data_IF_922144786877
#
_entry.id   IF_922144786877
#
_cell.length_a   1.000
_cell.length_b   1.000
_cell.length_c   1.000
_cell.angle_alpha   90.00
_cell.angle_beta   90.00
_cell.angle_gamma   90.00
#
_symmetry.space_group_name_H-M   'P 1'
#
loop_
_entity.id
_entity.type
_entity.pdbx_description
1 polymer ?
#
# COMPACT_ATOMS: atom_id res chain seq x y z
N UNK A 1 -25.13 -6.84 8.34
CA UNK A 1 -23.89 -7.04 7.81
C UNK A 1 -23.08 -8.28 8.64
N UNK A 2 -22.20 -8.63 8.10
CA UNK A 2 -21.58 -9.66 9.00
C UNK A 2 -20.12 -8.53 9.58
N UNK A 3 -19.72 -9.29 11.02
CA UNK A 3 -18.62 -8.77 11.39
C UNK A 3 -17.59 -8.31 11.08
N UNK A 4 -17.43 -8.87 9.87
CA UNK A 4 -15.97 -8.52 8.81
C UNK A 4 -16.76 -8.21 7.65
N UNK A 5 -17.98 -7.47 7.28
CA UNK A 5 -18.25 -6.68 5.90
C UNK A 5 -17.42 -4.91 6.32
N UNK A 6 -17.35 -4.37 7.65
CA UNK A 6 -16.84 -3.43 8.10
C UNK A 6 -14.90 -3.19 7.24
N UNK A 7 -14.58 -4.36 7.91
CA UNK A 7 -12.97 -4.62 7.86
C UNK A 7 -12.67 -4.79 6.48
N UNK A 8 -13.18 -5.38 6.09
CA UNK A 8 -13.26 -5.98 4.31
C UNK A 8 -13.49 -4.86 3.33
N UNK A 9 -13.95 -4.15 3.93
CA UNK A 9 -14.43 -2.90 2.99
C UNK A 9 -13.32 -1.72 3.43
N UNK A 10 -13.21 -1.48 4.41
CA UNK A 10 -11.69 -0.88 4.90
C UNK A 10 -10.37 -1.16 4.25
N UNK A 11 -10.13 -2.82 4.50
CA UNK A 11 -8.77 -2.93 3.68
C UNK A 11 -9.05 -2.90 2.12
N UNK A 12 -10.03 -3.15 1.71
CA UNK A 12 -10.63 -3.56 0.31
C UNK A 12 -10.03 -2.19 -0.54
N UNK A 13 -10.54 -0.98 0.41
CA UNK A 13 -10.22 0.33 0.09
C UNK A 13 -9.31 1.16 0.21
N UNK A 14 -8.28 0.97 1.23
CA UNK A 14 -6.49 0.74 1.08
C UNK A 14 -6.22 -0.10 -0.06
N UNK A 15 -5.99 -1.14 -0.19
CA UNK A 15 -5.79 -1.72 -1.32
C UNK A 15 -5.86 -1.25 -2.76
N UNK A 16 -7.20 -0.84 -3.42
CA UNK A 16 -7.24 -0.20 -4.17
C UNK A 16 -6.55 1.47 -4.22
N UNK A 17 -6.75 1.86 -3.39
CA UNK A 17 -6.30 3.41 -3.03
C UNK A 17 -5.19 3.55 -3.90
N UNK A 18 -3.73 2.54 -2.67
CA UNK A 18 -2.56 2.32 -3.09
C UNK A 18 -1.97 1.34 -4.31
N UNK A 19 -2.80 0.85 -4.84
CA UNK A 19 -2.87 0.42 -6.11
C UNK A 19 -2.21 1.01 -7.20
N UNK A 20 -3.94 2.02 -7.34
CA UNK A 20 -4.01 3.10 -7.94
C UNK A 20 -3.14 4.18 -8.00
N UNK A 21 -2.42 4.61 -6.43
CA UNK A 21 -1.40 5.54 -6.43
C UNK A 21 -0.14 4.83 -7.33
N UNK A 22 0.54 3.55 -6.78
CA UNK A 22 1.81 3.55 -7.48
C UNK A 22 1.23 3.34 -8.99
N UNK A 23 0.36 2.83 -9.43
CA UNK A 23 -0.09 2.47 -11.33
C UNK A 23 0.24 4.17 -11.77
N UNK A 24 -0.41 4.99 -10.98
CA UNK A 24 -0.17 6.19 -11.46
C UNK A 24 1.08 6.95 -11.38
N UNK A 25 1.55 6.41 -10.60
CA UNK A 25 2.99 6.63 -10.74
C UNK A 25 3.82 6.09 -11.42
N UNK A 26 3.89 4.78 -11.49
CA UNK A 26 4.56 4.15 -12.75
C UNK A 26 4.55 4.49 -14.37
N UNK A 27 2.81 5.05 -14.34
CA UNK A 27 2.40 5.70 -15.79
C UNK A 27 3.34 6.95 -16.48
N UNK A 28 3.30 7.76 -15.30
CA UNK A 28 3.82 9.35 -14.91
C UNK A 28 5.50 8.84 -15.00
N UNK A 29 5.68 8.02 -15.00
CA UNK A 29 7.48 7.59 -14.84
C UNK A 29 8.12 7.09 -16.50
N UNK A 30 6.71 6.18 -16.76
CA UNK A 30 7.40 5.68 -18.15
C UNK A 30 7.01 6.43 -19.19
N UNK A 31 5.50 7.63 -19.23
CA UNK A 31 5.82 8.63 -19.78
C UNK A 31 6.80 9.54 -20.25
N UNK A 32 7.24 9.80 -18.89
CA UNK A 32 8.86 10.50 -18.76
C UNK A 32 9.74 9.72 -19.74
N UNK A 33 9.91 8.39 -19.06
CA UNK A 33 11.33 7.54 -19.86
C UNK A 33 10.82 7.47 -21.09
N UNK A 34 10.00 7.23 -22.18
CA UNK A 34 9.67 6.94 -23.32
C UNK A 34 9.88 8.20 -24.48
N UNK A 35 10.25 9.17 -23.74
CA UNK A 35 11.13 10.04 -24.17
C UNK A 35 12.76 10.45 -23.98
N UNK A 36 12.99 9.51 -23.22
CA UNK A 36 14.53 9.72 -22.81
C UNK A 36 15.07 8.64 -22.56
N UNK A 37 15.82 7.67 -23.84
CA UNK A 37 16.23 6.62 -23.98
C UNK A 37 16.98 5.85 -22.94
N UNK A 38 17.69 6.53 -22.16
CA UNK A 38 18.33 6.03 -20.77
C UNK A 38 18.34 6.79 -19.42
N UNK A 39 16.96 7.09 -18.87
CA UNK A 39 17.18 7.84 -17.26
C UNK A 39 17.56 6.86 -16.21
N UNK A 40 18.56 7.75 -15.80
CA UNK A 40 19.08 6.98 -14.61
C UNK A 40 18.06 7.02 -13.61
N UNK A 41 18.18 5.53 -12.47
CA UNK A 41 17.44 5.35 -11.63
C UNK A 41 17.20 6.31 -10.95
N UNK A 42 15.79 6.77 -10.10
CA UNK A 42 15.38 7.33 -9.86
C UNK A 42 16.07 7.82 -8.33
N UNK A 43 16.84 8.47 -8.09
CA UNK A 43 17.61 8.82 -7.23
C UNK A 43 16.78 8.24 -5.64
N UNK A 44 15.64 8.63 -5.08
CA UNK A 44 14.46 8.41 -4.67
C UNK A 44 14.69 6.52 -4.49
N UNK A 45 14.37 5.88 -5.16
CA UNK A 45 14.68 4.44 -6.02
C UNK A 45 16.11 4.01 -4.74
N UNK A 46 17.14 4.99 -5.61
CA UNK A 46 18.39 4.34 -4.89
C UNK A 46 18.54 4.65 -3.17
N UNK A 47 18.00 5.46 -2.77
CA UNK A 47 18.43 6.04 -1.51
C UNK A 47 17.54 5.32 -0.66
N UNK A 48 16.31 5.02 -1.42
CA UNK A 48 15.19 4.39 -0.05
C UNK A 48 14.78 3.01 -0.78
N UNK A 49 14.97 2.32 -1.19
CA UNK A 49 15.05 0.83 -2.06
C UNK A 49 13.64 0.28 -1.03
N UNK A 50 13.51 -0.07 -0.01
CA UNK A 50 12.79 -0.22 0.96
C UNK A 50 11.46 0.55 1.25
N UNK A 51 11.29 1.45 1.23
CA UNK A 51 10.08 2.45 0.59
C UNK A 51 9.47 2.50 -0.52
N UNK A 52 10.05 2.14 -1.17
CA UNK A 52 9.59 2.75 -2.73
C UNK A 52 9.06 0.84 -3.53
N UNK A 53 9.56 -0.33 -2.21
CA UNK A 53 8.76 -1.72 -2.63
C UNK A 53 7.39 -1.63 -2.34
N UNK A 54 6.87 -2.11 -3.29
CA UNK A 54 5.47 -2.57 -3.29
C UNK A 54 4.93 -3.52 -2.49
N UNK A 55 5.90 -4.70 -2.54
CA UNK A 55 5.53 -5.64 -1.51
C UNK A 55 5.87 -5.03 0.11
N UNK A 56 6.55 -3.84 0.41
CA UNK A 56 7.08 -3.36 1.72
C UNK A 56 5.44 -2.92 2.66
N UNK A 57 4.86 -2.54 1.23
CA UNK A 57 3.91 -1.51 1.66
C UNK A 57 2.55 -2.14 1.75
N UNK A 58 2.45 -3.60 1.10
CA UNK A 58 1.41 -4.59 1.33
C UNK A 58 1.53 -4.95 2.65
N UNK A 59 2.96 -5.49 2.92
CA UNK A 59 3.21 -6.11 4.67
C UNK A 59 2.65 -4.74 5.57
N UNK A 60 2.97 -3.57 5.25
CA UNK A 60 2.57 -2.33 6.32
C UNK A 60 1.20 -2.19 6.40
N UNK A 61 0.33 -2.47 5.43
CA UNK A 61 -1.21 -2.34 5.06
C UNK A 61 -1.80 -3.70 5.94
N UNK A 62 -1.28 -4.82 5.64
CA UNK A 62 -1.56 -6.12 5.78
C UNK A 62 -1.24 -6.05 7.78
N UNK A 63 -0.29 -5.66 7.98
CA UNK A 63 0.37 -5.26 9.59
C UNK A 63 -0.74 -4.35 10.16
N UNK A 64 -1.39 -3.19 9.52
CA UNK A 64 -2.50 -2.66 10.32
C UNK A 64 -3.16 -2.80 10.21
N UNK A 65 -3.68 -3.78 9.43
CA UNK A 65 -4.94 -4.35 9.08
C UNK A 65 -5.59 -5.39 10.39
N UNK A 66 -4.54 -6.55 10.27
CA UNK A 66 -4.28 -7.70 11.54
C UNK A 66 -3.98 -6.79 12.54
N UNK A 67 -3.20 -5.84 12.87
CA UNK A 67 -3.46 -5.46 14.27
C UNK A 67 -4.57 -4.72 14.70
N UNK A 68 -4.99 -4.02 13.60
CA UNK A 68 -6.51 -2.83 14.40
C UNK A 68 -8.06 -4.11 14.55
N UNK A 69 -7.53 -5.15 13.43
CA UNK A 69 -8.46 -6.29 14.00
C UNK A 69 -8.80 -6.77 15.53
N UNK A 70 -7.00 -7.24 15.68
CA UNK A 70 -6.62 -7.81 16.60
C UNK A 70 -7.10 -6.74 18.12
N UNK A 71 -6.43 -5.71 18.06
CA UNK A 71 -6.70 -4.85 19.01
C UNK A 71 -8.69 -4.47 19.50
N UNK A 72 -9.18 -4.39 17.94
CA UNK A 72 -10.59 -4.72 18.14
C UNK A 72 -11.60 -5.61 19.25
N UNK A 73 -10.89 -6.88 18.80
CA UNK A 73 -11.59 -8.01 19.46
C UNK A 73 -10.59 -7.61 20.98
N UNK A 74 -9.48 -7.68 21.00
CA UNK A 74 -9.35 -7.21 22.59
C UNK A 74 -10.49 -6.20 23.28
N UNK A 75 -10.18 -5.40 22.87
CA UNK A 75 -11.20 -4.03 23.34
C UNK A 75 -12.55 -4.86 23.66
N UNK A 76 -13.32 -5.73 22.74
CA UNK A 76 -14.01 -5.70 23.05
C UNK A 76 -14.57 -7.16 23.81
N UNK A 77 -13.82 -7.96 23.98
CA UNK A 77 -13.44 -9.05 24.66
C UNK A 77 -12.82 -8.94 26.33
N UNK A 78 -12.45 -7.67 26.24
CA UNK A 78 -11.90 -7.14 27.11
C UNK A 78 -12.68 -6.85 28.58
N UNK A 79 -13.68 -6.67 28.60
CA UNK A 79 -15.07 -6.61 29.50
C UNK A 79 -16.05 -7.33 29.85
#
# INVERSE_FOLDING_TARGET
MGMWTIPTIIASALIVAVSYYLTAGVMKKAKHQSTASDSPISKVIRDHPVAANPIIIMYLIFGLFTGIIIFYYWAKTGY
#
